data_IF_862371401140
#
_entry.id   IF_862371401140
#
_cell.length_a   1.000
_cell.length_b   1.000
_cell.length_c   1.000
_cell.angle_alpha   90.00
_cell.angle_beta   90.00
_cell.angle_gamma   90.00
#
_symmetry.space_group_name_H-M   'P 1'
#
loop_
_entity.id
_entity.type
_entity.pdbx_description
1 polymer ?
#
# COMPACT_ATOMS: atom_id res chain seq x y z
N UNK A 1 8.73 11.76 -4.28
CA UNK A 1 7.85 11.63 -2.79
C UNK A 1 6.08 11.91 -3.72
N UNK A 2 6.10 10.79 -3.94
CA UNK A 2 4.29 10.53 -4.03
C UNK A 2 4.14 9.17 -3.78
N UNK A 3 5.12 8.14 -3.95
CA UNK A 3 4.83 6.67 -4.16
C UNK A 3 3.90 6.20 -2.66
N UNK A 4 4.30 7.14 -1.40
CA UNK A 4 3.68 6.66 -0.26
C UNK A 4 1.98 6.75 -0.45
N UNK A 5 1.17 7.88 -0.15
CA UNK A 5 -0.06 7.96 -1.01
C UNK A 5 -0.28 7.02 -1.67
N UNK A 6 0.20 7.02 -2.81
CA UNK A 6 -0.51 5.89 -3.72
C UNK A 6 -0.32 4.55 -2.99
N UNK A 7 0.71 4.23 -1.92
CA UNK A 7 0.71 2.75 -1.32
C UNK A 7 -0.84 2.71 -0.60
N UNK A 8 -0.69 3.78 0.40
CA UNK A 8 -1.72 3.64 0.85
C UNK A 8 -3.25 3.63 0.33
N UNK A 9 -3.84 4.69 -1.04
CA UNK A 9 -4.91 4.61 -1.15
C UNK A 9 -4.92 2.96 -2.14
N UNK A 10 -4.06 2.12 -2.25
CA UNK A 10 -4.22 0.99 -3.25
C UNK A 10 -4.21 -0.33 -1.92
N UNK A 11 -4.12 0.12 -0.71
CA UNK A 11 -3.98 -0.75 0.56
C UNK A 11 -5.82 -0.56 0.83
N UNK A 12 -6.23 0.72 1.28
CA UNK A 12 -7.47 0.85 1.25
C UNK A 12 -8.66 0.13 0.80
N UNK A 13 -8.49 0.61 -0.69
CA UNK A 13 -9.09 0.02 -1.73
C UNK A 13 -9.32 -1.34 -1.94
N UNK A 14 -8.14 -2.44 -1.39
CA UNK A 14 -7.87 -3.72 -1.07
C UNK A 14 -8.91 -3.60 -0.11
N UNK A 15 -8.78 -3.58 1.15
CA UNK A 15 -9.08 -3.54 2.74
C UNK A 15 -10.21 -3.31 2.81
N UNK A 16 -10.25 -1.93 2.76
CA UNK A 16 -11.98 -1.54 2.77
C UNK A 16 -12.86 -1.09 1.96
N UNK A 17 -12.70 -1.72 0.80
CA UNK A 17 -13.46 -1.49 -0.30
C UNK A 17 -13.92 -3.09 -0.66
N UNK A 18 -12.87 -3.56 -0.24
CA UNK A 18 -13.10 -5.38 -0.53
C UNK A 18 -12.50 -5.53 -2.64
N UNK A 19 -12.00 -4.11 -2.53
CA UNK A 19 -11.56 -4.12 -4.06
C UNK A 19 -10.47 -5.15 -4.45
N UNK A 20 -10.59 -6.49 -6.01
CA UNK A 20 -9.99 -7.15 -5.93
C UNK A 20 -8.17 -6.78 -6.22
N UNK A 21 -7.40 -7.40 -5.87
CA UNK A 21 -5.61 -6.75 -6.63
C UNK A 21 -5.84 -6.43 -7.76
N UNK A 22 -6.52 -7.61 -8.75
CA UNK A 22 -6.18 -7.22 -9.90
C UNK A 22 -6.58 -6.34 -10.94
N UNK A 23 -7.92 -5.85 -9.98
CA UNK A 23 -8.57 -4.16 -10.14
C UNK A 23 -7.86 -3.19 -9.78
N UNK A 24 -7.38 -3.32 -8.68
CA UNK A 24 -6.34 -1.93 -7.95
C UNK A 24 -4.98 -1.99 -8.76
N UNK A 25 -4.66 -2.47 -9.59
CA UNK A 25 -3.60 -2.93 -10.63
C UNK A 25 -4.48 -2.35 -11.80
N UNK A 26 -5.10 -1.99 -12.49
CA UNK A 26 -5.87 -1.45 -13.30
C UNK A 26 -6.11 0.14 -13.33
N UNK A 27 -6.20 0.33 -11.94
CA UNK A 27 -6.57 1.47 -11.13
C UNK A 27 -5.16 2.23 -11.51
N UNK A 28 -4.49 2.17 -10.46
CA UNK A 28 -2.91 2.74 -10.36
C UNK A 28 -1.71 2.04 -11.32
N UNK A 29 -2.25 1.44 -12.55
CA UNK A 29 -0.80 0.43 -13.15
C UNK A 29 -0.16 -0.27 -12.18
N UNK A 30 0.24 -0.62 -11.16
CA UNK A 30 1.22 -1.05 -10.41
C UNK A 30 0.03 -2.84 -10.22
N UNK A 31 1.20 -3.35 -10.27
CA UNK A 31 1.46 -4.98 -10.24
C UNK A 31 0.55 -5.46 -9.54
N UNK A 32 -0.41 -6.22 -9.30
CA UNK A 32 -1.61 -7.29 -8.28
C UNK A 32 -0.76 -7.61 -6.84
N UNK A 33 0.99 -8.52 -7.48
CA UNK A 33 1.47 -8.48 -6.06
C UNK A 33 1.80 -7.66 -5.54
N UNK A 34 2.47 -6.36 -5.89
CA UNK A 34 2.73 -5.43 -5.26
C UNK A 34 1.70 -4.82 -4.13
N UNK A 35 0.48 -4.51 -4.96
CA UNK A 35 -1.01 -4.59 -3.97
C UNK A 35 -0.53 -5.69 -3.07
N UNK A 36 -0.89 -6.45 -3.01
CA UNK A 36 -0.77 -7.70 -2.23
C UNK A 36 0.37 -7.69 -1.29
N UNK A 37 1.59 -7.39 -1.44
CA UNK A 37 2.88 -7.71 -0.69
C UNK A 37 2.50 -6.19 0.09
N UNK A 38 2.16 -5.24 0.18
CA UNK A 38 1.20 -3.49 0.56
C UNK A 38 0.41 -4.17 1.68
N UNK A 39 -0.52 -5.05 1.72
CA UNK A 39 -1.17 -5.52 2.16
C UNK A 39 -0.57 -6.55 3.26
N UNK A 40 -0.40 -7.10 2.66
CA UNK A 40 0.52 -8.28 3.90
C UNK A 40 1.16 -7.55 5.02
N UNK A 41 2.09 -6.69 4.57
CA UNK A 41 2.86 -5.18 5.29
C UNK A 41 1.89 -4.75 6.64
N UNK A 42 0.75 -4.38 5.92
CA UNK A 42 0.40 -3.21 6.57
C UNK A 42 -0.60 -4.66 8.12
N UNK A 43 -1.58 -5.77 7.72
CA UNK A 43 -1.64 -6.41 8.13
C UNK A 43 -0.69 -7.12 9.48
N UNK A 44 0.66 -7.07 8.95
CA UNK A 44 1.70 -7.12 10.16
C UNK A 44 2.05 -6.21 10.91
N UNK A 45 2.15 -4.78 10.26
CA UNK A 45 2.96 -3.96 11.27
C UNK A 45 1.61 -2.75 11.25
N UNK A 46 0.63 -2.67 10.86
CA UNK A 46 -0.10 -1.53 10.85
C UNK A 46 -0.07 -0.21 9.54
N UNK A 47 1.39 -0.68 9.18
CA UNK A 47 2.13 0.53 8.30
C UNK A 47 2.16 0.23 7.07
N UNK A 48 2.01 1.07 5.41
CA UNK A 48 2.21 0.53 4.46
C UNK A 48 3.47 1.16 3.90
N UNK A 49 4.72 1.59 5.18
CA UNK A 49 5.60 2.11 4.78
C UNK A 49 6.64 1.40 5.50
N UNK A 50 7.69 0.85 4.96
CA UNK A 50 8.42 0.39 5.68
C UNK A 50 9.12 1.43 6.86
N UNK A 51 9.38 0.97 8.17
CA UNK A 51 9.96 1.81 9.60
C UNK A 51 10.86 2.80 8.97
N UNK A 52 12.01 2.38 8.18
CA UNK A 52 13.06 3.00 7.81
C UNK A 52 12.90 4.54 7.48
N UNK A 53 11.54 4.62 6.28
CA UNK A 53 11.49 5.68 5.97
C UNK A 53 10.18 6.60 7.02
N UNK A 54 9.97 6.08 8.23
CA UNK A 54 9.17 6.47 9.24
C UNK A 54 10.13 7.67 10.01
N UNK A 55 11.21 7.12 10.41
CA UNK A 55 12.02 7.53 11.22
C UNK A 55 12.55 8.96 10.06
N UNK A 56 12.99 9.13 8.94
CA UNK A 56 13.48 10.04 7.97
C UNK A 56 12.28 10.88 8.40
N UNK A 57 11.19 10.71 8.35
CA UNK A 57 10.08 11.79 8.09
C UNK A 57 10.17 13.18 9.20
N UNK A 58 10.41 12.21 10.58
CA UNK A 58 10.00 12.63 11.84
C UNK A 58 11.60 12.90 12.43
N UNK A 59 12.38 13.37 12.03
CA UNK A 59 14.06 13.92 12.17
C UNK A 59 14.02 14.93 10.88
#
# INVERSE_FOLDING_TARGET
>A
MYAAEFRWRAVVLHYAYGIPCARVDRIFGISARTVLRWYVQFKESGHVMPRLLEQQIRA
#
